data_IF_055986282681
#
_entry.id   IF_055986282681
#
_cell.length_a   1.000
_cell.length_b   1.000
_cell.length_c   1.000
_cell.angle_alpha   90.00
_cell.angle_beta   90.00
_cell.angle_gamma   90.00
#
_symmetry.space_group_name_H-M   'P 1'
#
loop_
_entity.id
_entity.type
_entity.pdbx_description
1 polymer ?
#
# COMPACT_ATOMS: atom_id res chain seq x y z
N UNK A 1 -6.93 14.06 -20.76
CA UNK A 1 -5.55 12.60 -20.89
C UNK A 1 -4.49 12.45 -20.81
N UNK A 2 -3.61 12.83 -21.82
CA UNK A 2 -2.35 12.83 -22.02
C UNK A 2 -1.73 13.11 -20.58
N UNK A 3 -1.68 14.25 -20.08
CA UNK A 3 -1.10 14.88 -18.83
C UNK A 3 -1.42 13.93 -17.85
N UNK A 4 -2.83 12.98 -17.54
CA UNK A 4 -2.47 12.54 -16.36
C UNK A 4 -1.91 11.39 -16.23
N UNK A 5 -1.99 10.14 -17.99
CA UNK A 5 -1.41 9.22 -18.12
C UNK A 5 0.30 9.68 -18.06
N UNK A 6 0.82 11.19 -18.10
CA UNK A 6 1.91 11.50 -17.90
C UNK A 6 2.17 11.62 -16.42
N UNK A 7 1.52 12.38 -15.41
CA UNK A 7 1.71 12.21 -14.07
C UNK A 7 1.92 10.92 -13.60
N UNK A 8 0.96 10.03 -13.86
CA UNK A 8 1.08 8.95 -13.17
C UNK A 8 2.76 8.19 -13.38
N UNK A 9 2.33 8.03 -15.03
CA UNK A 9 3.53 7.02 -15.21
C UNK A 9 5.24 8.07 -15.24
N UNK A 10 5.16 9.40 -14.46
CA UNK A 10 6.24 9.78 -14.02
C UNK A 10 6.18 9.54 -12.24
N UNK A 11 4.88 9.53 -11.12
CA UNK A 11 4.75 9.33 -10.17
C UNK A 11 5.71 7.46 -10.11
N UNK A 12 4.62 6.33 -11.00
CA UNK A 12 5.74 4.97 -10.86
C UNK A 12 6.61 4.87 -11.06
N UNK A 13 7.65 5.87 -12.16
CA UNK A 13 8.89 5.60 -12.23
C UNK A 13 9.44 6.28 -11.13
N UNK A 14 9.37 7.36 -10.55
CA UNK A 14 9.64 8.10 -9.08
C UNK A 14 9.80 7.10 -8.28
N UNK A 15 8.50 6.16 -7.63
CA UNK A 15 8.35 5.00 -6.73
C UNK A 15 9.31 3.78 -6.96
N UNK A 16 9.47 3.99 -8.71
CA UNK A 16 10.21 2.34 -8.95
C UNK A 16 12.22 2.63 -8.47
N UNK A 17 12.34 4.02 -8.94
CA UNK A 17 13.19 4.79 -9.13
C UNK A 17 14.10 4.73 -7.63
N UNK A 18 13.36 5.23 -6.64
CA UNK A 18 13.21 5.57 -5.30
C UNK A 18 14.07 3.83 -4.72
N UNK A 19 12.89 2.71 -5.05
CA UNK A 19 13.16 1.33 -3.82
C UNK A 19 14.46 1.12 -4.89
N UNK A 20 15.05 0.96 -6.03
CA UNK A 20 15.77 0.65 -6.93
C UNK A 20 17.52 1.58 -6.49
N UNK A 21 17.20 2.44 -6.10
CA UNK A 21 18.34 3.29 -5.26
C UNK A 21 18.64 3.16 -4.17
N UNK A 22 17.38 2.73 -3.33
CA UNK A 22 17.46 2.41 -1.82
C UNK A 22 18.20 0.58 -1.78
N UNK A 23 17.99 -0.16 -2.75
CA UNK A 23 17.56 -1.40 -2.24
C UNK A 23 19.62 -1.42 -2.91
N UNK A 24 19.73 -0.67 -3.63
CA UNK A 24 21.39 -0.66 -4.12
C UNK A 24 22.37 -0.28 -3.34
N UNK A 25 21.81 0.37 -2.20
CA UNK A 25 22.30 1.59 -1.28
C UNK A 25 22.45 0.35 -0.28
N UNK A 26 21.53 -0.14 0.05
CA UNK A 26 21.55 -1.41 0.90
C UNK A 26 21.84 -2.85 0.66
N UNK A 27 22.43 -2.76 -0.43
CA UNK A 27 22.91 -3.98 -1.64
C UNK A 27 22.01 -5.03 -1.18
N UNK A 28 20.51 -5.25 -1.29
CA UNK A 28 19.30 -5.60 -1.20
C UNK A 28 19.44 -6.40 -3.10
N UNK A 29 18.87 -7.80 -2.92
CA UNK A 29 18.15 -8.12 -4.44
C UNK A 29 16.97 -6.93 -4.73
N UNK A 30 17.53 -6.63 -6.32
CA UNK A 30 16.19 -5.28 -6.38
C UNK A 30 15.60 -5.96 -7.48
N UNK A 31 15.95 -7.22 -7.83
CA UNK A 31 14.96 -7.63 -8.42
C UNK A 31 13.82 -7.62 -8.77
N UNK A 32 13.18 -8.78 -7.11
CA UNK A 32 12.01 -8.35 -6.28
C UNK A 32 10.90 -7.51 -6.75
N UNK A 33 11.36 -6.15 -6.79
CA UNK A 33 11.26 -4.98 -6.94
C UNK A 33 9.91 -4.66 -8.03
N UNK A 34 10.43 -5.64 -9.20
CA UNK A 34 9.83 -5.93 -10.50
C UNK A 34 8.11 -6.73 -10.43
N UNK A 35 8.35 -7.60 -8.85
CA UNK A 35 6.96 -8.16 -8.52
C UNK A 35 5.72 -7.37 -8.36
N UNK A 36 4.67 -7.81 -8.96
CA UNK A 36 3.66 -7.40 -8.65
C UNK A 36 2.97 -7.16 -7.23
N UNK A 37 3.84 -7.97 -6.35
CA UNK A 37 3.54 -7.99 -4.93
C UNK A 37 4.38 -6.33 -4.72
N UNK A 38 4.87 -5.83 -5.16
CA UNK A 38 5.61 -4.56 -4.73
C UNK A 38 5.36 -3.39 -5.88
N UNK A 39 4.69 -3.68 -6.88
CA UNK A 39 4.75 -2.69 -8.19
C UNK A 39 3.38 -2.40 -8.50
N UNK A 40 2.47 -3.63 -7.43
CA UNK A 40 0.90 -3.94 -8.26
C UNK A 40 1.32 -4.63 -9.54
N UNK A 41 -0.08 -4.79 -10.19
CA UNK A 41 -0.09 -5.03 -11.10
C UNK A 41 0.16 -4.25 -12.44
N UNK A 42 1.20 -4.72 -13.33
CA UNK A 42 1.86 -3.45 -14.08
C UNK A 42 1.11 -3.32 -15.31
N UNK A 43 0.05 -3.86 -15.72
CA UNK A 43 -0.65 -3.28 -16.23
C UNK A 43 -1.79 -2.31 -15.89
N UNK A 44 -1.41 -1.71 -14.83
CA UNK A 44 -2.62 -0.83 -14.46
C UNK A 44 -1.48 0.47 -13.76
N UNK A 45 -0.31 1.07 -14.66
CA UNK A 45 0.59 1.97 -14.36
C UNK A 45 -0.57 2.94 -14.34
N UNK A 46 -1.47 3.85 -14.83
CA UNK A 46 -2.40 4.89 -14.62
C UNK A 46 -3.07 4.46 -13.69
N UNK A 47 -2.46 4.80 -12.53
CA UNK A 47 -3.51 4.69 -10.99
C UNK A 47 -3.13 5.97 -10.34
N UNK A 48 -3.93 6.45 -9.68
CA UNK A 48 -3.71 7.39 -8.26
C UNK A 48 -2.72 6.58 -7.31
N UNK A 49 -2.73 5.59 -7.39
CA UNK A 49 -1.91 4.93 -6.28
C UNK A 49 -0.59 5.11 -5.97
N UNK A 50 -0.06 5.30 -6.88
CA UNK A 50 1.33 5.52 -7.02
C UNK A 50 2.21 7.21 -7.03
N UNK A 51 1.22 8.06 -6.80
CA UNK A 51 1.22 9.22 -6.47
C UNK A 51 0.82 9.35 -4.94
N UNK A 52 -0.22 8.70 -4.17
CA UNK A 52 -0.02 8.71 -2.86
C UNK A 52 1.06 7.84 -2.33
N UNK A 53 2.09 6.44 -3.22
CA UNK A 53 2.90 6.22 -2.39
C UNK A 53 4.32 7.11 -2.62
N UNK A 54 4.23 7.50 -3.59
CA UNK A 54 5.38 8.74 -4.20
C UNK A 54 5.22 9.95 -3.18
N UNK A 55 4.58 10.97 -2.41
CA UNK A 55 3.93 11.75 -1.24
C UNK A 55 4.14 10.94 -0.46
N UNK A 56 3.44 9.88 0.45
CA UNK A 56 3.91 9.05 1.75
C UNK A 56 5.51 8.65 1.71
N UNK A 57 6.10 8.54 0.66
CA UNK A 57 7.69 8.53 0.45
C UNK A 57 8.30 9.86 0.89
N UNK A 58 7.80 11.13 0.38
CA UNK A 58 8.05 12.47 0.54
C UNK A 58 7.48 12.92 2.15
N UNK A 59 6.83 12.34 2.78
CA UNK A 59 6.70 13.01 4.20
C UNK A 59 7.17 11.46 5.33
N UNK A 60 7.79 10.50 4.93
CA UNK A 60 8.53 9.51 5.52
C UNK A 60 9.93 10.19 5.33
N UNK A 61 10.14 10.79 4.38
CA UNK A 61 11.66 11.33 3.82
C UNK A 61 11.82 12.81 4.84
N UNK A 62 10.85 13.50 4.66
CA UNK A 62 11.05 14.39 5.62
C UNK A 62 10.75 14.77 7.19
N UNK A 63 9.57 13.25 7.38
CA UNK A 63 9.38 13.07 8.62
C UNK A 63 10.91 12.46 9.38
N UNK A 64 11.25 11.42 9.09
CA UNK A 64 12.07 10.80 9.32
C UNK A 64 13.65 11.20 10.01
N UNK A 65 13.87 12.03 9.50
CA UNK A 65 15.61 12.74 9.59
C UNK A 65 15.26 13.98 10.56
N UNK A 66 16.07 14.05 11.77
CA UNK A 66 15.92 15.57 12.76
C UNK A 66 16.22 16.26 12.21
N UNK A 67 17.52 16.47 10.80
CA UNK A 67 18.18 17.13 10.55
C UNK A 67 17.31 18.29 9.95
N UNK A 68 16.36 17.70 9.01
CA UNK A 68 15.31 18.31 8.28
C UNK A 68 13.90 18.50 9.29
N UNK A 69 13.55 17.95 9.94
CA UNK A 69 12.56 17.58 10.90
C UNK A 69 12.59 19.42 12.31
N UNK A 70 13.66 19.77 11.74
CA UNK A 70 13.83 21.30 12.15
C UNK A 70 12.13 21.56 12.03
N UNK A 71 11.57 21.81 12.65
CA UNK A 71 10.41 22.53 12.87
C UNK A 71 9.21 22.33 12.76
N UNK A 72 8.19 23.00 13.65
CA UNK A 72 6.63 23.20 13.31
C UNK A 72 6.05 23.34 11.93
N UNK A 73 6.96 24.02 10.87
CA UNK A 73 6.65 23.88 9.24
C UNK A 73 6.64 22.43 8.95
N UNK A 74 7.59 21.74 8.67
CA UNK A 74 7.75 20.52 8.69
C UNK A 74 6.05 19.51 9.05
N UNK A 75 6.52 19.71 10.50
CA UNK A 75 4.84 19.14 10.94
C UNK A 75 3.73 19.35 9.95
N UNK A 76 4.00 20.68 10.16
CA UNK A 76 2.42 21.29 9.05
C UNK A 76 2.40 20.91 7.26
N UNK A 77 3.23 20.88 6.87
CA UNK A 77 3.68 20.41 6.01
C UNK A 77 3.12 18.70 5.80
N UNK A 78 3.35 17.86 6.01
CA UNK A 78 3.59 16.97 6.49
C UNK A 78 1.88 16.63 6.76
N UNK A 79 0.96 17.24 7.48
CA UNK A 79 -0.08 17.47 7.95
C UNK A 79 -1.02 17.82 6.58
N UNK A 80 -0.62 18.56 6.03
CA UNK A 80 -1.06 19.34 4.76
C UNK A 80 -1.28 18.47 3.61
N UNK A 81 -0.05 17.76 3.48
CA UNK A 81 -0.33 16.62 2.35
C UNK A 81 -1.20 15.63 3.48
N UNK A 82 -0.98 14.95 4.18
CA UNK A 82 -2.19 13.97 4.68
C UNK A 82 -3.55 14.31 4.54
N UNK A 83 -4.11 15.48 4.45
CA UNK A 83 -4.86 15.76 4.28
C UNK A 83 -5.24 15.81 2.55
N UNK A 84 -4.22 15.94 2.13
CA UNK A 84 -4.71 15.84 0.13
C UNK A 84 -4.66 14.40 0.10
N UNK A 85 -3.78 13.65 0.89
CA UNK A 85 -3.75 12.04 0.92
C UNK A 85 -5.44 11.54 0.67
N UNK A 86 -5.65 11.99 1.94
CA UNK A 86 -7.04 11.60 2.43
C UNK A 86 -8.26 11.72 1.21
N UNK A 87 -7.85 13.08 0.52
CA UNK A 87 -9.14 13.84 0.06
C UNK A 87 -8.74 12.86 -1.40
N UNK A 88 -7.54 12.65 -2.11
CA UNK A 88 -7.39 11.81 -2.84
C UNK A 88 -7.49 10.27 -2.97
N UNK A 89 -7.78 9.62 -1.95
CA UNK A 89 -8.14 8.31 -1.16
C UNK A 89 -8.19 7.82 0.26
N UNK A 90 -9.56 7.75 0.59
CA UNK A 90 -10.05 7.54 1.90
C UNK A 90 -9.51 6.38 2.73
N UNK A 91 -8.42 5.74 1.93
CA UNK A 91 -7.98 4.62 2.16
C UNK A 91 -7.01 4.56 2.75
N UNK A 92 -6.13 5.74 2.39
CA UNK A 92 -4.75 6.26 3.13
C UNK A 92 -5.12 5.98 4.59
N UNK A 93 -6.13 6.51 5.56
CA UNK A 93 -6.04 6.45 6.96
C UNK A 93 -6.00 5.15 7.61
N UNK A 94 -5.87 3.95 6.86
CA UNK A 94 -5.91 2.57 7.49
C UNK A 94 -4.15 2.29 6.83
N UNK A 95 -3.35 3.05 6.30
CA UNK A 95 -1.98 2.31 5.35
C UNK A 95 -1.22 3.61 5.72
N UNK A 96 -1.33 4.34 5.66
CA UNK A 96 -0.43 5.87 6.18
C UNK A 96 -0.57 6.33 6.94
N UNK A 97 -1.32 6.78 6.99
CA UNK A 97 -2.09 7.38 8.59
C UNK A 97 -1.47 6.91 9.77
N UNK A 98 -1.84 5.47 10.08
CA UNK A 98 -0.79 4.66 11.35
C UNK A 98 0.80 4.99 11.55
N UNK A 99 1.84 5.43 10.16
CA UNK A 99 2.73 5.63 10.14
C UNK A 99 2.85 6.89 10.55
N UNK A 100 2.37 7.89 9.83
CA UNK A 100 2.55 9.41 9.87
C UNK A 100 2.49 9.90 11.31
N UNK A 101 0.77 9.60 12.04
CA UNK A 101 0.88 9.92 13.40
C UNK A 101 1.76 9.28 14.31
N UNK A 102 2.33 8.07 14.30
CA UNK A 102 3.85 7.30 14.73
C UNK A 102 4.55 8.54 14.68
N UNK A 103 5.27 8.62 13.48
CA UNK A 103 6.45 9.72 13.47
C UNK A 103 6.07 11.04 13.81
N UNK A 104 4.92 11.43 13.59
CA UNK A 104 4.51 12.57 14.49
C UNK A 104 4.34 13.01 16.26
N UNK A 105 3.94 11.92 16.67
CA UNK A 105 4.09 11.53 18.45
C UNK A 105 5.17 11.49 18.33
N UNK A 106 5.98 11.02 17.55
CA UNK A 106 7.79 10.58 17.92
C UNK A 106 8.65 12.15 17.84
N UNK A 107 8.26 12.94 16.89
CA UNK A 107 8.71 13.95 16.62
C UNK A 107 9.22 15.16 17.79
N UNK A 108 10.04 15.99 17.67
CA UNK A 108 10.95 16.95 18.47
C UNK A 108 9.73 18.05 18.55
N UNK A 109 8.83 18.26 18.10
CA UNK A 109 8.04 19.31 18.13
C UNK A 109 7.29 19.54 18.88
N UNK A 110 6.50 20.59 19.76
CA UNK A 110 5.85 21.25 20.87
C UNK A 110 4.84 20.31 20.95
N UNK A 111 4.17 19.63 22.13
CA UNK A 111 3.40 18.45 22.64
C UNK A 111 2.11 19.07 21.52
N UNK A 112 1.31 20.50 21.81
CA UNK A 112 0.65 21.10 21.67
C UNK A 112 0.84 20.86 19.70
N UNK A 113 1.76 21.17 18.85
CA UNK A 113 1.37 21.07 18.18
C UNK A 113 1.22 19.67 17.16
N UNK A 114 1.75 18.60 18.03
CA UNK A 114 1.33 17.53 17.60
C UNK A 114 0.14 16.89 17.85
N UNK A 115 -0.53 17.47 18.87
CA UNK A 115 -2.01 17.22 19.15
C UNK A 115 -3.29 17.42 17.91
N UNK A 116 -2.75 18.96 18.06
CA UNK A 116 -3.22 20.20 16.70
C UNK A 116 -3.24 19.12 15.52
N UNK A 117 -2.12 18.86 15.03
CA UNK A 117 -2.17 18.58 13.65
C UNK A 117 -2.82 16.89 13.84
N UNK A 118 -2.59 16.34 14.81
CA UNK A 118 -3.27 14.78 15.11
C UNK A 118 -4.74 15.05 15.20
N UNK A 119 -5.42 15.76 15.58
CA UNK A 119 -6.69 16.30 15.56
C UNK A 119 -6.94 17.05 14.14
N UNK A 120 -6.71 17.62 13.75
CA UNK A 120 -6.51 18.06 12.30
C UNK A 120 -6.84 17.02 11.28
N UNK A 121 -5.80 15.93 11.17
CA UNK A 121 -5.85 14.65 10.15
C UNK A 121 -7.13 13.81 10.50
N UNK A 122 -7.40 13.79 12.02
CA UNK A 122 -9.01 13.00 12.24
C UNK A 122 -9.79 13.83 12.04
N UNK A 123 -10.16 14.97 12.31
CA UNK A 123 -11.47 15.79 12.32
C UNK A 123 -11.25 15.54 10.69
N UNK A 124 -10.24 15.70 9.49
CA UNK A 124 -10.82 15.97 8.13
C UNK A 124 -11.22 14.43 8.13
N UNK A 125 -11.06 13.20 8.34
CA UNK A 125 -11.89 11.82 7.53
C UNK A 125 -12.67 11.69 8.64
N UNK A 126 -13.06 12.40 9.83
CA UNK A 126 -14.54 12.19 9.89
C UNK A 126 -15.50 13.46 9.11
N UNK A 127 -14.76 14.23 8.91
CA UNK A 127 -15.80 14.75 7.95
C UNK A 127 -16.20 13.98 6.82
N UNK A 128 -14.71 13.77 5.84
CA UNK A 128 -15.19 13.28 5.05
C UNK A 128 -15.87 11.96 4.76
N UNK A 129 -16.25 11.07 6.25
CA UNK A 129 -17.16 10.03 6.45
C UNK A 129 -18.63 10.80 6.54
N UNK A 130 -19.02 11.92 6.97
CA UNK A 130 -20.22 12.59 7.16
C UNK A 130 -20.59 12.98 6.11
N UNK A 131 -19.63 13.80 5.22
CA UNK A 131 -20.08 14.14 3.89
C UNK A 131 -19.62 13.27 2.73
N UNK A 132 -20.04 12.35 2.91
CA UNK A 132 -20.23 11.21 1.72
C UNK A 132 -20.38 11.36 0.17
N UNK A 133 -21.10 12.60 -0.22
CA UNK A 133 -21.56 12.92 -1.15
C UNK A 133 -22.70 12.24 -1.86
N UNK A 134 -23.36 12.42 -2.70
CA UNK A 134 -25.08 12.44 -2.89
C UNK A 134 -24.69 11.71 -4.82
N UNK A 135 -25.78 10.57 -5.23
CA UNK A 135 -25.62 10.76 -7.13
C UNK A 135 -26.03 11.64 -7.54
N UNK A 136 -26.61 12.51 -7.51
CA UNK A 136 -26.87 14.42 -7.88
C UNK A 136 -25.02 15.09 -8.03
N UNK A 137 -24.33 15.14 -6.81
CA UNK A 137 -22.41 15.37 -6.81
C UNK A 137 -21.91 14.49 -7.79
N UNK A 138 -22.19 13.34 -7.91
CA UNK A 138 -21.86 12.13 -8.75
C UNK A 138 -21.62 12.52 -10.08
N UNK A 139 -23.26 12.96 -10.49
CA UNK A 139 -23.67 13.09 -11.86
C UNK A 139 -23.11 14.77 -12.05
N UNK A 140 -23.00 15.69 -10.98
CA UNK A 140 -22.17 16.91 -11.40
C UNK A 140 -21.11 16.95 -11.78
N UNK A 141 -20.67 15.88 -10.95
CA UNK A 141 -18.62 15.86 -11.22
C UNK A 141 -18.62 15.21 -12.58
N UNK A 142 -19.53 14.39 -13.28
CA UNK A 142 -19.14 13.45 -14.42
C UNK A 142 -19.39 14.56 -15.41
N UNK A 143 -20.49 15.79 -15.33
CA UNK A 143 -20.80 16.73 -16.30
C UNK A 143 -19.64 17.37 -16.29
N UNK A 144 -19.04 18.13 -15.01
CA UNK A 144 -18.20 18.64 -14.88
C UNK A 144 -16.80 18.45 -15.79
N UNK A 145 -16.19 17.08 -16.26
CA UNK A 145 -15.33 16.65 -16.39
C UNK A 145 -16.06 16.39 -18.38
N UNK A 146 -17.29 16.14 -18.53
CA UNK A 146 -17.59 16.04 -19.63
C UNK A 146 -16.16 16.70 -21.10
N UNK A 147 -16.23 17.74 -20.89
CA UNK A 147 -15.18 18.81 -22.24
C UNK A 147 -14.25 18.39 -22.15
N UNK A 148 -13.48 17.13 -20.88
CA UNK A 148 -12.23 16.34 -20.94
C UNK A 148 -12.41 15.22 -21.16
N UNK A 149 -13.41 14.64 -21.08
CA UNK A 149 -13.31 13.31 -21.38
C UNK A 149 -14.90 13.20 -21.51
N UNK A 150 -15.13 13.32 -23.21
CA UNK A 150 -16.30 13.27 -23.58
C UNK A 150 -17.20 11.54 -23.83
N UNK A 151 -16.63 10.38 -23.39
CA UNK A 151 -16.79 8.89 -23.34
C UNK A 151 -17.22 8.79 -21.70
N UNK A 152 -16.73 9.62 -21.15
CA UNK A 152 -17.24 9.41 -19.59
C UNK A 152 -18.70 9.03 -19.63
N UNK A 153 -18.88 8.02 -18.93
CA UNK A 153 -20.32 7.87 -18.68
C UNK A 153 -20.44 7.29 -17.24
N UNK A 154 -21.57 7.25 -16.51
CA UNK A 154 -22.16 6.78 -15.10
C UNK A 154 -22.63 5.11 -15.45
N UNK A 155 -20.90 4.32 -15.83
CA UNK A 155 -21.33 2.94 -16.06
C UNK A 155 -20.09 2.70 -14.91
N UNK A 156 -20.66 1.29 -14.36
CA UNK A 156 -20.17 0.69 -13.24
C UNK A 156 -18.80 0.41 -13.20
N UNK A 157 -17.81 0.09 -14.44
CA UNK A 157 -16.82 0.51 -14.85
C UNK A 157 -16.00 1.68 -14.56
N UNK A 158 -17.04 2.56 -14.58
CA UNK A 158 -15.85 3.71 -14.43
C UNK A 158 -15.91 3.93 -12.95
N UNK A 159 -14.98 4.44 -12.01
CA UNK A 159 -14.62 4.88 -10.64
C UNK A 159 -15.82 6.15 -10.15
N UNK A 160 -16.71 6.99 -10.66
CA UNK A 160 -17.42 7.32 -10.11
C UNK A 160 -19.03 6.44 -10.07
N UNK A 161 -19.11 5.72 -11.17
CA UNK A 161 -20.35 5.12 -11.48
C UNK A 161 -20.27 3.57 -10.34
N UNK A 162 -18.89 3.58 -10.03
CA UNK A 162 -18.74 2.53 -8.93
C UNK A 162 -18.88 2.35 -7.76
N UNK A 163 -19.59 3.98 -7.27
CA UNK A 163 -19.69 4.57 -5.89
C UNK A 163 -21.05 3.65 -5.84
N UNK A 164 -21.20 2.99 -4.42
CA UNK A 164 -22.28 2.60 -4.22
C UNK A 164 -23.24 3.84 -3.29
N UNK A 165 -24.39 3.78 -3.37
CA UNK A 165 -24.94 4.82 -2.45
C UNK A 165 -25.79 3.73 -1.84
N UNK A 166 -26.30 2.48 -1.74
CA UNK A 166 -26.82 1.85 -0.66
C UNK A 166 -25.69 1.08 -0.14
N UNK A 167 -25.59 1.55 1.25
CA UNK A 167 -24.39 0.59 2.38
C UNK A 167 -24.64 -0.64 2.49
N UNK A 168 -26.16 -1.26 2.41
CA UNK A 168 -26.09 -2.38 3.10
C UNK A 168 -26.00 -3.26 1.27
N UNK A 169 -26.19 -3.03 0.50
CA UNK A 169 -26.05 -3.42 -0.94
C UNK A 169 -24.04 -3.73 -1.08
N UNK A 170 -23.75 -2.56 -0.09
CA UNK A 170 -22.26 -2.27 -0.63
C UNK A 170 -21.53 -3.43 0.47
N UNK A 171 -21.89 -3.38 1.75
CA UNK A 171 -21.50 -4.49 2.80
C UNK A 171 -21.34 -5.68 1.97
N UNK A 172 -23.02 -6.12 1.49
CA UNK A 172 -23.05 -7.48 1.52
C UNK A 172 -21.96 -7.76 -0.21
N UNK A 173 -21.79 -6.95 -0.93
CA UNK A 173 -20.84 -7.08 -2.23
C UNK A 173 -19.55 -7.28 -1.54
N UNK A 174 -19.33 -6.51 -0.74
CA UNK A 174 -17.81 -6.33 -0.08
C UNK A 174 -17.92 -8.02 0.49
N UNK A 175 -18.57 -8.35 1.20
CA UNK A 175 -18.13 -9.45 2.51
C UNK A 175 -18.18 -10.68 1.21
N UNK A 176 -19.33 -10.61 0.20
CA UNK A 176 -19.61 -11.87 -0.69
C UNK A 176 -18.07 -11.68 -1.35
N UNK A 177 -18.04 -10.59 -2.28
CA UNK A 177 -16.77 -10.53 -3.01
C UNK A 177 -15.51 -11.60 -2.18
N UNK A 178 -15.40 -10.78 -1.04
CA UNK A 178 -14.02 -11.16 -0.36
C UNK A 178 -14.04 -12.49 0.37
N UNK A 179 -14.97 -13.05 0.80
CA UNK A 179 -15.25 -14.26 1.44
C UNK A 179 -15.53 -15.45 0.71
N UNK A 180 -16.27 -14.90 -0.69
CA UNK A 180 -16.91 -16.25 -1.47
C UNK A 180 -16.29 -15.86 -3.01
N UNK A 181 -16.54 -16.92 -3.82
CA UNK A 181 -16.32 -16.95 -4.95
C UNK A 181 -17.74 -17.41 -5.88
N UNK A 182 -18.12 -17.14 -6.91
CA UNK A 182 -18.71 -17.60 -8.08
C UNK A 182 -18.62 -18.98 -8.15
N UNK A 183 -16.89 -19.34 -8.57
CA UNK A 183 -16.44 -20.59 -9.31
C UNK A 183 -16.06 -21.16 -8.31
N UNK A 184 -15.48 -20.98 -6.99
CA UNK A 184 -14.65 -21.98 -5.84
C UNK A 184 -15.51 -21.82 -4.71
N UNK A 185 -16.55 -21.14 -4.62
CA UNK A 185 -17.65 -20.95 -3.45
C UNK A 185 -16.49 -20.40 -2.38
N UNK A 186 -16.64 -20.63 -0.84
CA UNK A 186 -16.34 -20.32 0.29
C UNK A 186 -14.82 -20.95 0.23
N UNK A 187 -14.28 -21.73 -1.06
CA UNK A 187 -13.04 -22.11 -0.89
C UNK A 187 -11.85 -20.86 -0.57
N UNK A 188 -12.34 -20.05 -1.28
CA UNK A 188 -11.77 -18.44 -1.20
C UNK A 188 -11.52 -18.02 0.04
N UNK A 189 -11.94 -18.08 1.09
CA UNK A 189 -11.45 -17.56 2.21
C UNK A 189 -10.42 -18.77 3.04
N UNK A 190 -10.08 -19.84 2.82
CA UNK A 190 -8.84 -20.09 3.28
C UNK A 190 -7.80 -19.39 2.46
N UNK A 191 -8.13 -20.15 0.87
CA UNK A 191 -6.95 -19.12 -0.11
C UNK A 191 -6.55 -17.78 0.30
N UNK A 192 -7.65 -17.02 0.58
CA UNK A 192 -7.08 -15.84 0.94
C UNK A 192 -6.44 -15.39 2.02
N UNK A 193 -6.88 -16.12 3.18
CA UNK A 193 -6.38 -16.48 4.23
C UNK A 193 -4.68 -16.83 3.94
N UNK A 194 -4.15 -18.09 3.38
CA UNK A 194 -2.73 -18.62 3.28
C UNK A 194 -2.31 -17.55 1.85
N UNK A 195 -2.92 -17.17 1.15
CA UNK A 195 -2.27 -15.92 0.22
C UNK A 195 -1.60 -15.05 1.28
N UNK A 196 -2.40 -14.05 2.34
CA UNK A 196 -2.10 -13.40 3.32
C UNK A 196 -1.03 -13.62 4.21
N UNK A 197 -1.00 -14.78 4.43
CA UNK A 197 0.29 -15.37 5.15
C UNK A 197 1.33 -15.88 4.04
N UNK A 198 1.49 -15.91 3.04
CA UNK A 198 2.20 -16.17 1.92
C UNK A 198 3.03 -14.86 1.97
N UNK A 199 2.47 -13.96 1.64
CA UNK A 199 2.93 -12.40 1.48
C UNK A 199 3.55 -11.99 2.66
N UNK A 200 2.65 -12.29 3.53
CA UNK A 200 3.59 -11.55 5.10
C UNK A 200 4.83 -12.34 4.94
N UNK A 201 4.55 -13.94 5.01
CA UNK A 201 6.00 -14.55 4.88
C UNK A 201 7.33 -13.84 4.21
N UNK A 202 6.75 -14.09 2.83
CA UNK A 202 7.57 -13.31 1.49
C UNK A 202 8.19 -11.62 2.46
N UNK A 203 7.72 -11.27 2.67
CA UNK A 203 7.79 -9.26 3.18
C UNK A 203 8.59 -9.30 3.87
N UNK A 204 7.67 -9.92 5.57
CA UNK A 204 8.62 -10.21 6.57
C UNK A 204 10.25 -10.62 6.28
N UNK A 205 10.53 -11.70 5.76
CA UNK A 205 11.59 -12.42 5.29
C UNK A 205 12.69 -11.87 4.28
N UNK A 206 12.37 -11.05 3.44
CA UNK A 206 12.95 -10.64 3.16
C UNK A 206 14.10 -10.24 2.67
N UNK A 207 14.31 -9.10 3.89
CA UNK A 207 15.64 -8.64 4.15
C UNK A 207 16.26 -9.26 4.90
N UNK A 208 16.01 -10.73 5.55
CA UNK A 208 16.65 -11.67 6.27
C UNK A 208 17.73 -12.49 4.82
N UNK A 209 16.48 -12.24 3.97
CA UNK A 209 16.79 -13.88 2.82
C UNK A 209 17.73 -12.84 1.66
N UNK A 210 17.65 -11.76 1.72
CA UNK A 210 18.31 -10.62 0.46
C UNK A 210 19.34 -9.90 0.79
N UNK A 211 19.87 -9.86 2.24
CA UNK A 211 20.84 -8.81 2.75
C UNK A 211 21.88 -9.72 3.11
N UNK A 212 23.17 -9.11 3.28
CA UNK A 212 24.34 -9.78 3.74
C UNK A 212 23.85 -10.31 4.83
N UNK A 213 24.75 -11.24 5.32
CA UNK A 213 24.29 -11.99 6.93
C UNK A 213 25.31 -11.23 7.97
N UNK A 214 24.01 -10.58 8.94
CA UNK A 214 24.82 -10.04 10.13
C UNK A 214 23.88 -9.29 11.12
N UNK A 215 23.85 -8.75 12.22
CA UNK A 215 23.38 -8.20 13.29
C UNK A 215 22.38 -7.06 12.72
N UNK A 216 22.86 -6.68 11.67
CA UNK A 216 21.97 -5.29 11.24
C UNK A 216 20.80 -6.01 10.31
N UNK A 217 21.25 -7.08 9.68
CA UNK A 217 19.72 -7.95 9.03
C UNK A 217 19.08 -8.56 10.01
N UNK A 218 19.05 -9.02 11.10
CA UNK A 218 18.16 -9.33 12.14
C UNK A 218 17.09 -7.90 12.54
N UNK A 219 17.65 -7.21 13.20
CA UNK A 219 17.00 -6.13 13.83
C UNK A 219 16.21 -5.46 12.65
N UNK A 220 16.74 -5.09 10.80
CA UNK A 220 15.87 -4.47 9.93
C UNK A 220 14.71 -5.43 9.59
N UNK A 221 14.92 -7.14 9.54
CA UNK A 221 13.64 -7.63 9.44
C UNK A 221 13.14 -7.78 10.93
N UNK A 222 13.32 -7.35 11.77
CA UNK A 222 12.61 -7.13 13.33
C UNK A 222 11.31 -6.48 13.13
N UNK A 223 12.51 -4.53 12.60
CA UNK A 223 11.49 -3.34 12.58
C UNK A 223 10.57 -3.73 10.88
N UNK A 224 11.10 -4.50 10.13
CA UNK A 224 10.07 -4.53 9.20
C UNK A 224 8.85 -5.14 9.17
N UNK A 225 8.89 -6.57 10.12
CA UNK A 225 8.14 -7.59 10.61
C UNK A 225 7.04 -6.49 11.48
N UNK A 226 7.49 -5.81 12.61
CA UNK A 226 6.84 -4.83 13.31
C UNK A 226 6.03 -3.89 12.34
N UNK A 227 6.36 -2.84 11.90
CA UNK A 227 5.70 -2.41 10.86
C UNK A 227 4.68 -2.40 9.72
N UNK A 228 5.35 -3.82 9.73
CA UNK A 228 4.20 -4.39 8.35
C UNK A 228 3.19 -5.31 9.37
N UNK A 229 3.41 -5.83 10.24
CA UNK A 229 2.09 -6.14 11.29
C UNK A 229 1.14 -5.04 12.01
N UNK A 230 1.75 -3.96 11.91
CA UNK A 230 1.15 -2.41 12.50
C UNK A 230 0.23 -1.88 11.42
N UNK A 231 1.13 -1.84 10.22
CA UNK A 231 0.11 -1.88 9.05
C UNK A 231 -1.32 -2.45 8.68
N UNK A 232 -0.83 -4.00 8.73
CA UNK A 232 -1.79 -5.20 8.51
C UNK A 232 -2.91 -4.82 9.28
N UNK A 233 -2.56 -4.52 10.56
CA UNK A 233 -3.68 -4.58 11.56
C UNK A 233 -4.37 -3.36 11.52
N UNK A 234 -3.96 -2.50 11.08
CA UNK A 234 -4.89 -1.13 10.87
C UNK A 234 -5.40 -1.43 9.32
N UNK A 235 -5.03 -1.87 8.59
CA UNK A 235 -5.57 -2.44 6.94
C UNK A 235 -6.93 -3.61 7.09
N UNK A 236 -6.64 -4.18 8.25
CA UNK A 236 -8.07 -5.74 8.44
C UNK A 236 -9.59 -4.92 8.11
N UNK A 237 -9.95 -3.88 7.84
CA UNK A 237 -11.11 -3.28 7.96
C UNK A 237 -11.03 -3.44 6.38
N UNK A 238 -10.42 -2.85 5.47
CA UNK A 238 -9.59 -2.91 3.96
C UNK A 238 -10.06 -4.30 3.47
N UNK A 239 -8.73 -4.99 3.93
CA UNK A 239 -9.03 -6.68 3.80
C UNK A 239 -10.16 -7.41 4.11
N UNK A 240 -11.65 -6.81 4.96
CA UNK A 240 -12.37 -7.00 4.87
C UNK A 240 -13.91 -7.20 4.19
N UNK A 241 -13.87 -5.64 4.50
CA UNK A 241 -15.54 -4.98 4.39
C UNK A 241 -15.52 -3.94 3.30
N UNK A 242 -14.32 -3.32 3.10
CA UNK A 242 -14.18 -1.72 2.75
C UNK A 242 -12.86 -1.76 1.40
N UNK A 243 -12.80 -3.02 0.84
CA UNK A 243 -12.02 -3.00 -0.69
C UNK A 243 -12.26 -4.50 -1.13
N UNK A 244 -12.32 -5.23 -2.45
CA UNK A 244 -12.10 -6.19 -2.94
C UNK A 244 -11.15 -6.25 -3.79
N UNK A 245 -9.78 -5.57 -3.68
CA UNK A 245 -8.94 -4.86 -4.71
C UNK A 245 -7.69 -5.85 -3.93
N UNK A 246 -7.64 -6.62 -3.57
CA UNK A 246 -6.24 -7.14 -2.36
C UNK A 246 -4.98 -7.06 -3.20
N UNK A 247 -4.76 -6.60 -4.46
CA UNK A 247 -3.31 -7.06 -4.89
C UNK A 247 -2.91 -5.70 -4.73
N UNK A 248 -3.60 -4.43 -4.79
CA UNK A 248 -3.42 -2.97 -4.43
C UNK A 248 -3.42 -3.22 -2.65
N UNK A 249 -3.94 -3.91 -2.10
CA UNK A 249 -3.89 -3.82 -0.31
C UNK A 249 -2.55 -4.28 -0.10
N UNK A 250 -2.17 -5.28 -0.73
CA UNK A 250 -0.68 -6.14 -0.49
C UNK A 250 0.19 -4.81 -1.03
N UNK A 251 0.33 -4.01 -2.18
CA UNK A 251 0.90 -3.07 -2.81
C UNK A 251 1.06 -2.05 -1.75
N UNK A 252 0.15 -1.93 -1.34
CA UNK A 252 0.47 -0.65 0.01
C UNK A 252 0.98 -1.01 1.65
N UNK A 253 0.68 -2.16 1.88
CA UNK A 253 1.50 -2.86 3.06
C UNK A 253 3.07 -3.09 2.28
N UNK A 254 3.07 -3.50 1.53
CA UNK A 254 4.68 -3.91 1.09
C UNK A 254 5.51 -2.44 1.05
N UNK A 255 4.94 -1.26 0.17
CA UNK A 255 5.37 -0.10 0.02
C UNK A 255 5.47 0.61 1.47
N UNK A 256 4.62 0.95 2.29
CA UNK A 256 4.78 1.31 3.14
C UNK A 256 5.95 0.96 4.14
N UNK A 257 5.75 -0.50 4.45
CA UNK A 257 6.57 -1.12 5.29
C UNK A 257 8.21 -0.63 5.02
N UNK A 258 8.33 -0.88 3.52
CA UNK A 258 9.70 -1.09 3.23
C UNK A 258 10.14 0.29 3.11
N UNK A 259 9.04 1.57 2.56
CA UNK A 259 9.96 3.35 2.48
C UNK A 259 10.17 3.11 4.14
N UNK A 260 8.84 3.08 5.11
CA UNK A 260 9.49 3.35 6.58
C UNK A 260 10.52 2.65 7.10
N UNK A 261 10.94 1.54 6.75
CA UNK A 261 12.65 0.85 7.22
C UNK A 261 13.47 1.27 6.87
N UNK A 262 12.99 2.28 5.40
CA UNK A 262 14.63 2.29 4.74
C UNK A 262 14.81 3.77 4.94
N UNK A 263 13.57 4.37 5.29
CA UNK A 263 13.64 5.98 5.46
C UNK A 263 13.66 6.57 6.88
N UNK A 264 13.16 6.18 7.85
CA UNK A 264 13.08 6.21 9.01
C UNK A 264 14.45 5.56 10.04
N UNK A 265 15.23 6.19 10.75
CA UNK A 265 16.26 5.75 11.83
C UNK A 265 15.48 4.66 12.94
N UNK A 266 16.44 3.47 12.69
CA UNK A 266 15.90 2.40 13.09
C UNK A 266 15.54 3.00 14.80
N UNK A 267 16.33 3.56 15.41
CA UNK A 267 16.31 4.02 16.91
C UNK A 267 14.78 4.46 17.50
N UNK A 268 14.19 5.86 15.88
CA UNK A 268 13.17 6.46 16.31
C UNK A 268 12.09 5.35 16.01
N UNK A 269 11.85 4.34 14.77
CA UNK A 269 11.19 3.51 15.15
C UNK A 269 11.07 2.41 16.22
N UNK A 270 12.07 1.93 16.62
CA UNK A 270 12.08 1.04 18.08
C UNK A 270 11.26 1.84 19.07
N UNK A 271 11.37 3.16 19.21
CA UNK A 271 10.88 4.15 20.28
C UNK A 271 9.55 4.67 19.69
N UNK A 272 8.93 4.49 18.91
CA UNK A 272 6.99 4.61 18.43
C UNK A 272 6.62 3.80 17.91
N UNK A 273 7.20 2.49 17.61
CA UNK A 273 6.74 1.03 18.04
C UNK A 273 6.09 0.62 19.36
N UNK A 274 4.83 -0.10 19.60
CA UNK A 274 4.41 -0.14 20.86
C UNK A 274 5.58 -1.36 21.37
N UNK A 275 5.89 -1.61 22.64
CA UNK A 275 7.04 -2.68 23.30
C UNK A 275 6.06 -4.31 23.17
N UNK A 276 5.02 -4.32 22.84
CA UNK A 276 3.93 -6.00 22.83
C UNK A 276 4.04 -5.96 21.59
N UNK A 277 4.20 -5.08 20.41
CA UNK A 277 4.37 -5.44 18.82
C UNK A 277 5.94 -6.07 18.71
N UNK A 278 6.49 -5.50 19.48
CA UNK A 278 8.14 -5.69 19.39
C UNK A 278 8.26 -7.19 19.48
N UNK A 279 7.96 -7.27 20.97
CA UNK A 279 7.76 -9.04 21.49
C UNK A 279 7.01 -9.97 20.59
N UNK A 280 5.84 -9.41 20.05
CA UNK A 280 5.25 -10.34 19.17
C UNK A 280 5.77 -10.69 18.27
N UNK A 281 6.79 -9.62 17.36
CA UNK A 281 6.95 -10.24 16.00
C UNK A 281 8.64 -10.48 16.24
N UNK A 282 9.41 -10.79 17.45
CA UNK A 282 9.92 -11.64 17.73
C UNK A 282 9.93 -12.93 18.23
N UNK A 283 8.76 -13.33 18.73
CA UNK A 283 7.71 -14.49 18.89
C UNK A 283 7.42 -15.12 17.31
N UNK A 284 6.97 -13.96 16.59
CA UNK A 284 6.79 -14.98 15.70
C UNK A 284 7.68 -14.89 14.37
N UNK A 285 8.82 -14.36 14.29
CA UNK A 285 10.19 -14.60 13.73
C UNK A 285 10.24 -15.75 14.27
N UNK A 286 10.24 -15.76 15.57
CA UNK A 286 11.40 -17.18 16.04
C UNK A 286 10.61 -18.58 15.72
N UNK A 287 9.05 -18.48 15.67
CA UNK A 287 8.06 -19.74 15.30
C UNK A 287 8.16 -19.98 14.24
N UNK A 288 8.16 -19.02 13.39
CA UNK A 288 8.25 -19.18 11.82
C UNK A 288 9.72 -20.11 11.01
N UNK A 289 10.63 -19.44 12.10
CA UNK A 289 12.61 -19.64 11.59
C UNK A 289 12.34 -21.31 11.99
N UNK A 290 11.64 -21.58 13.06
CA UNK A 290 11.69 -22.95 13.68
C UNK A 290 10.83 -23.86 12.66
N UNK A 291 9.77 -23.09 11.31
CA UNK A 291 9.33 -24.30 10.34
C UNK A 291 9.85 -24.37 9.19
N UNK A 292 10.04 -22.93 8.87
CA UNK A 292 9.99 -22.49 7.60
C UNK A 292 11.91 -21.54 7.40
N UNK A 293 12.90 -21.97 7.14
CA UNK A 293 13.84 -21.38 7.09
C UNK A 293 14.18 -20.80 6.34
N UNK A 294 13.76 -19.41 6.25
CA UNK A 294 13.95 -18.27 4.88
C UNK A 294 14.97 -18.54 4.00
N UNK A 295 14.99 -19.12 2.93
CA UNK A 295 15.53 -19.28 1.23
C UNK A 295 15.64 -18.08 0.33
N UNK A 296 16.42 -18.03 -0.61
CA UNK A 296 16.15 -17.51 -1.81
C UNK A 296 15.33 -18.18 -2.76
N UNK A 297 15.52 -19.49 -2.71
CA UNK A 297 14.65 -20.31 -3.59
C UNK A 297 13.06 -20.38 -3.41
N UNK A 298 12.69 -20.68 -1.31
CA UNK A 298 11.71 -20.48 -1.28
C UNK A 298 11.19 -19.01 -1.34
N UNK A 299 11.49 -17.83 -1.24
CA UNK A 299 11.29 -16.69 -1.75
C UNK A 299 10.68 -16.24 -3.32
N UNK A 300 11.36 -17.37 -4.23
CA UNK A 300 11.24 -17.05 -5.50
C UNK A 300 9.88 -18.39 -5.50
N UNK A 301 9.90 -19.65 -5.15
CA UNK A 301 8.73 -20.21 -5.12
C UNK A 301 7.43 -19.71 -4.67
N UNK A 302 7.55 -18.99 -3.77
CA UNK A 302 6.37 -18.30 -3.43
C UNK A 302 6.09 -17.01 -3.95
N UNK A 303 6.88 -16.47 -4.44
CA UNK A 303 6.23 -15.10 -5.79
C UNK A 303 5.06 -15.64 -6.54
N UNK A 304 5.98 -17.13 -7.00
CA UNK A 304 5.24 -17.48 -8.39
C UNK A 304 4.01 -18.33 -7.81
N UNK A 305 3.64 -18.35 -6.42
CA UNK A 305 2.80 -18.87 -5.72
C UNK A 305 1.59 -17.78 -5.32
N UNK A 306 2.01 -17.08 -4.92
CA UNK A 306 1.60 -15.83 -4.55
C UNK A 306 0.63 -15.47 -5.42
N UNK A 307 0.65 -15.28 -6.56
CA UNK A 307 0.50 -15.22 -8.10
C UNK A 307 -0.74 -15.57 -8.58
N UNK A 308 -1.23 -16.73 -7.81
CA UNK A 308 -2.87 -17.60 -8.28
C UNK A 308 -3.75 -16.57 -7.55
N UNK A 309 -3.95 -15.61 -7.11
CA UNK A 309 -5.08 -14.90 -6.47
C UNK A 309 -5.51 -13.41 -7.65
N UNK A 310 -5.07 -14.15 -8.53
CA UNK A 310 -5.40 -13.28 -10.00
C UNK A 310 -7.57 -12.97 -9.82
N UNK A 311 -8.14 -12.43 -9.11
CA UNK A 311 -9.30 -11.73 -9.28
C UNK A 311 -9.54 -10.90 -9.87
N UNK A 312 -9.76 -10.99 -10.92
CA UNK A 312 -10.46 -10.17 -11.88
C UNK A 312 -10.75 -11.01 -13.33
N UNK A 313 -11.66 -11.12 -13.20
CA UNK A 313 -12.94 -11.64 -14.47
C UNK A 313 -12.81 -13.44 -14.64
N UNK A 314 -13.90 -13.64 -14.70
CA UNK A 314 -14.81 -14.76 -14.42
C UNK A 314 -13.52 -16.33 -15.53
N UNK A 315 -13.01 -16.02 -16.04
CA UNK A 315 -12.43 -16.73 -17.14
C UNK A 315 -10.86 -16.95 -17.19
N UNK A 316 -10.18 -16.25 -16.38
CA UNK A 316 -8.69 -16.52 -15.88
C UNK A 316 -7.89 -17.00 -15.42
N UNK A 317 -7.74 -18.18 -15.03
CA UNK A 317 -6.96 -19.09 -14.08
C UNK A 317 -5.45 -18.08 -14.21
N UNK A 318 -4.76 -17.15 -14.74
CA UNK A 318 -3.51 -16.76 -15.32
C UNK A 318 -3.31 -15.86 -15.01
N UNK A 319 -3.34 -14.62 -14.38
CA UNK A 319 -2.71 -13.31 -13.97
C UNK A 319 -1.54 -13.55 -13.38
N UNK A 320 -0.61 -14.56 -13.36
CA UNK A 320 0.62 -14.72 -12.84
C UNK A 320 1.82 -13.28 -13.61
N UNK A 321 2.62 -13.11 -12.29
CA UNK A 321 3.55 -12.28 -12.33
C UNK A 321 4.48 -12.45 -13.46
N UNK A 322 4.65 -13.36 -14.18
CA UNK A 322 5.13 -13.52 -15.61
C UNK A 322 4.14 -12.98 -16.45
N UNK A 323 2.49 -13.27 -16.46
CA UNK A 323 1.80 -12.77 -17.33
C UNK A 323 1.24 -11.47 -17.04
N UNK A 324 1.42 -10.69 -15.97
CA UNK A 324 1.41 -9.48 -15.65
C UNK A 324 3.05 -8.19 -16.41
N UNK A 325 4.25 -8.92 -16.28
CA UNK A 325 4.95 -8.38 -16.42
C UNK A 325 5.09 -8.43 -17.97
N UNK A 326 4.66 -9.98 -18.85
CA UNK A 326 4.19 -9.72 -20.35
C UNK A 326 4.09 -8.41 -21.01
N UNK A 327 2.48 -8.92 -20.26
CA UNK A 327 1.42 -8.22 -20.97
C UNK A 327 1.61 -6.18 -20.59
N UNK A 328 2.02 -6.21 -19.35
CA UNK A 328 2.65 -5.08 -18.48
C UNK A 328 3.61 -3.90 -20.03
N UNK A 329 5.03 -5.10 -19.72
CA UNK A 329 5.55 -4.75 -21.21
C UNK A 329 5.01 -4.68 -22.36
N UNK A 330 3.98 -5.36 -23.20
CA UNK A 330 3.58 -5.24 -23.94
C UNK A 330 2.76 -3.68 -23.92
N UNK A 331 2.16 -3.48 -23.27
CA UNK A 331 1.19 -2.58 -22.55
C UNK A 331 2.33 -1.17 -23.16
N UNK A 332 3.01 -0.92 -22.06
CA UNK A 332 4.29 0.09 -22.14
C UNK A 332 4.77 0.26 -23.72
N UNK A 333 5.03 -0.82 -24.35
CA UNK A 333 5.62 -0.76 -25.82
C UNK A 333 5.01 -0.25 -26.55
N UNK A 334 3.63 -0.87 -26.55
CA UNK A 334 1.93 -0.35 -27.22
C UNK A 334 2.21 1.32 -27.07
N UNK A 335 2.00 1.61 -25.69
CA UNK A 335 1.86 3.38 -25.15
C UNK A 335 3.02 3.92 -25.38
N UNK A 336 3.83 3.11 -26.16
CA UNK A 336 5.47 4.42 -26.09
C UNK A 336 5.18 4.41 -27.73
N UNK A 337 5.18 3.37 -28.41
CA UNK A 337 4.95 3.01 -30.13
C UNK A 337 3.92 3.15 -30.49
N UNK A 338 3.09 3.33 -29.80
CA UNK A 338 1.62 3.85 -30.55
C UNK A 338 0.84 2.58 -30.62
#
# INVERSE_FOLDING_TARGET
>A
VLLIKAVSMVCYAAVLGFFIWQFRKHRWNWWIILAPVFMGFVMCIIRKDFMQELMLIGMLAMLGHDRYAKGRVVLWVATAVCIIELLIHEAFVFWGIPIIVMLIYTSTTARWDKIVSITVIVSTFITMCWFKGSPGIASDIIQSWQPYFPDLQEQTSSSIGAIGWDTMWTFRFHCMTNFCSPTIGWLRLPLQLAAFICYTYMVCNFVYTFSPPGHQRELMRGRLTAVYMLTATCMIPMFTVLSVDYSRLYQYLCVTSFATVLLIPGARLDRGLPGWLKRFTTCLNNTVDSYFTPSKGLMVALLFLSDINGIHQLNDAGVGTLVSLYHGLLMAVHYVLG
#
